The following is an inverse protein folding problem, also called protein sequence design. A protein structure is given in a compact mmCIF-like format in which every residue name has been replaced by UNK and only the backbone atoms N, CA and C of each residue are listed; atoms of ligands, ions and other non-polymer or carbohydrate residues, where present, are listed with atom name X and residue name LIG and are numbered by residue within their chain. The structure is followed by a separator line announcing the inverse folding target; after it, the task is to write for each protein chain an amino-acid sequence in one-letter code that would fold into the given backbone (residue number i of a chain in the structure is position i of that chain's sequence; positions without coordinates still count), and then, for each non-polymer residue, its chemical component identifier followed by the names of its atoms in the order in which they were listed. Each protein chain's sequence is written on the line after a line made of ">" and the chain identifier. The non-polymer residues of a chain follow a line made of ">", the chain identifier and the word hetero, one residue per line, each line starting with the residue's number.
data_IF_807739418423
#
_entry.id   IF_807739418423
#
_cell.length_a   1.000
_cell.length_b   1.000
_cell.length_c   1.000
_cell.angle_alpha   90.00
_cell.angle_beta   90.00
_cell.angle_gamma   90.00
#
_symmetry.space_group_name_H-M   'P 1'
#
loop_
_entity.id
_entity.type
_entity.pdbx_description
1 polymer ?
#
# COMPACT_ATOMS: atom_id res chain seq x y z
N UNK A 1 24.54 12.59 12.71
CA UNK A 1 24.66 13.19 11.28
C UNK A 1 22.86 13.04 10.25
N UNK A 2 22.89 14.04 9.89
CA UNK A 2 20.96 14.34 9.59
C UNK A 2 20.41 12.99 8.66
N UNK A 3 19.81 12.74 8.38
CA UNK A 3 18.96 11.70 8.02
C UNK A 3 18.86 11.84 6.48
N UNK A 4 18.99 12.98 6.16
CA UNK A 4 18.80 13.36 5.02
C UNK A 4 20.45 13.10 4.23
N UNK A 5 21.63 13.28 5.05
CA UNK A 5 22.78 12.58 4.40
C UNK A 5 23.17 11.25 4.20
N UNK A 6 22.09 10.32 4.79
CA UNK A 6 22.31 8.55 4.76
C UNK A 6 21.42 8.17 3.61
N UNK A 7 19.89 9.18 3.30
CA UNK A 7 19.48 8.80 1.95
C UNK A 7 19.91 9.43 1.02
N UNK A 8 20.59 10.30 1.04
CA UNK A 8 21.33 10.60 -0.04
C UNK A 8 22.59 9.70 -0.49
N UNK A 9 23.16 8.92 0.35
CA UNK A 9 24.18 7.65 0.12
C UNK A 9 23.58 6.82 -0.41
N UNK A 10 22.16 6.12 -0.07
CA UNK A 10 21.57 5.25 -0.34
C UNK A 10 21.08 5.42 -1.84
N UNK A 11 20.66 6.61 -2.47
CA UNK A 11 20.36 7.20 -3.75
C UNK A 11 21.43 6.73 -5.02
N UNK A 12 21.96 7.11 -4.59
CA UNK A 12 23.43 7.54 -5.27
C UNK A 12 23.77 6.02 -5.17
N UNK A 13 23.73 4.89 -4.49
CA UNK A 13 24.68 3.42 -4.80
C UNK A 13 23.52 2.62 -5.42
N UNK A 14 22.40 2.95 -4.63
CA UNK A 14 20.85 2.21 -5.24
C UNK A 14 20.27 3.20 -6.37
N UNK A 15 20.29 3.90 -6.80
CA UNK A 15 19.23 4.65 -7.54
C UNK A 15 17.83 4.28 -7.85
N UNK A 16 17.02 4.90 -7.94
CA UNK A 16 15.74 4.86 -8.32
C UNK A 16 15.65 5.27 -9.88
N UNK A 17 14.82 4.64 -10.84
CA UNK A 17 14.46 5.10 -11.92
C UNK A 17 12.81 5.33 -12.09
N UNK A 18 12.19 6.62 -12.12
CA UNK A 18 11.00 6.87 -11.94
C UNK A 18 10.36 7.38 -12.87
N UNK A 19 9.39 7.37 -13.43
CA UNK A 19 8.40 7.65 -14.81
C UNK A 19 7.39 8.47 -14.95
N UNK A 20 7.05 8.80 -15.64
CA UNK A 20 5.52 9.72 -15.30
C UNK A 20 4.70 8.21 -15.89
N UNK A 21 3.19 8.37 -15.31
CA UNK A 21 2.92 7.46 -16.02
C UNK A 21 1.08 8.45 -17.09
N UNK A 22 0.92 8.27 -17.73
CA UNK A 22 -0.07 8.95 -18.45
C UNK A 22 -1.17 7.58 -18.70
N UNK A 23 -2.34 8.09 -18.12
CA UNK A 23 -3.74 6.76 -18.69
C UNK A 23 -4.53 7.69 -19.22
N UNK A 24 -4.38 9.04 -19.67
CA UNK A 24 -5.32 9.85 -20.57
C UNK A 24 -5.92 9.25 -21.85
N UNK A 25 -4.74 8.39 -22.00
CA UNK A 25 -4.78 7.89 -24.06
C UNK A 25 -5.26 6.37 -23.75
N UNK A 26 -4.72 5.86 -22.62
CA UNK A 26 -4.20 4.44 -22.80
C UNK A 26 -4.93 3.53 -20.97
N UNK A 27 -6.02 4.24 -20.60
CA UNK A 27 -6.48 3.68 -19.59
C UNK A 27 -6.60 1.85 -19.25
N UNK A 28 -7.04 1.67 -20.59
CA UNK A 28 -7.65 0.18 -20.51
C UNK A 28 -6.93 -0.77 -20.19
N UNK A 29 -7.40 -1.79 -19.28
CA UNK A 29 -6.68 -2.74 -18.74
C UNK A 29 -6.47 -2.42 -17.71
N UNK A 30 -6.26 -1.42 -17.20
CA UNK A 30 -5.50 -0.72 -15.88
C UNK A 30 -6.47 -1.23 -14.96
N UNK A 31 -6.44 -1.57 -13.55
CA UNK A 31 -6.82 -1.65 -12.15
C UNK A 31 -5.76 -1.38 -11.28
N UNK A 32 -6.69 -0.38 -10.73
CA UNK A 32 -6.21 0.29 -9.05
C UNK A 32 -6.23 -0.42 -8.06
N UNK A 33 -4.85 -0.83 -7.00
CA UNK A 33 -5.30 -1.35 -5.94
C UNK A 33 -4.34 -0.08 -5.22
N UNK A 34 -5.34 -0.33 -3.76
CA UNK A 34 -5.01 0.38 -3.05
C UNK A 34 -4.72 -0.88 -1.49
N UNK A 35 -4.04 -0.50 -0.50
CA UNK A 35 -3.69 -1.52 0.38
C UNK A 35 -3.57 -0.94 1.74
N UNK A 36 -4.38 -0.77 2.37
CA UNK A 36 -4.32 -0.26 3.95
C UNK A 36 -4.65 0.94 4.37
N UNK A 37 -5.64 1.39 3.54
CA UNK A 37 -5.52 3.02 3.64
C UNK A 37 -6.84 3.56 4.56
N UNK A 38 -6.31 2.16 5.88
CA UNK A 38 -7.68 2.15 7.05
C UNK A 38 -6.95 3.85 8.30
N UNK A 39 -7.94 3.63 9.25
CA UNK A 39 -7.99 4.85 9.86
C UNK A 39 -6.97 4.52 10.80
N UNK A 40 -6.36 3.15 11.38
CA UNK A 40 -5.49 2.69 12.25
C UNK A 40 -4.30 2.52 11.70
N UNK A 41 -3.85 2.92 10.35
CA UNK A 41 -2.39 3.55 10.00
C UNK A 41 -2.49 4.52 9.26
N UNK A 42 -3.61 5.37 9.24
CA UNK A 42 -2.96 6.85 8.55
C UNK A 42 -4.26 7.94 8.80
N UNK A 43 -4.87 7.50 9.86
CA UNK A 43 -5.33 9.33 10.76
C UNK A 43 -4.95 8.91 11.75
N UNK A 44 -4.85 10.60 12.23
CA UNK A 44 -3.94 10.82 13.46
C UNK A 44 -4.52 10.02 14.55
N UNK A 45 -3.88 9.54 15.48
CA UNK A 45 -4.19 9.12 17.00
C UNK A 45 -5.48 7.79 17.15
N UNK A 46 -5.82 7.46 15.44
CA UNK A 46 -6.65 6.64 15.44
C UNK A 46 -6.50 5.19 16.07
N UNK A 47 -5.79 4.57 16.48
CA UNK A 47 -4.85 3.43 16.70
C UNK A 47 -3.08 3.39 17.20
N UNK A 48 -2.87 2.52 17.70
CA UNK A 48 -1.45 2.09 18.32
C UNK A 48 -0.54 2.10 17.41
N UNK A 49 -0.76 1.57 16.05
CA UNK A 49 0.03 1.92 14.94
C UNK A 49 -0.28 3.36 14.09
N UNK A 50 -1.12 4.01 13.85
CA UNK A 50 -1.57 5.64 13.64
C UNK A 50 -0.54 6.65 14.05
N UNK A 51 -0.27 7.19 13.08
CA UNK A 51 1.03 8.55 13.19
C UNK A 51 -0.42 9.42 14.74
N UNK A 52 1.20 9.39 15.42
CA UNK A 52 0.32 10.35 16.89
C UNK A 52 0.37 11.68 16.72
N UNK A 53 1.04 11.89 15.68
CA UNK A 53 1.14 13.69 15.08
C UNK A 53 0.95 13.70 13.87
N UNK A 54 -0.09 15.06 13.11
CA UNK A 54 0.15 14.98 11.46
C UNK A 54 1.16 15.09 10.44
N UNK A 55 1.58 13.93 9.55
CA UNK A 55 2.19 13.33 8.98
C UNK A 55 2.19 13.58 7.35
N UNK A 56 3.13 14.58 6.73
CA UNK A 56 3.37 15.11 5.15
C UNK A 56 2.88 13.87 4.35
N UNK A 57 4.20 12.73 4.85
CA UNK A 57 4.42 12.08 3.42
C UNK A 57 2.45 11.05 3.63
N UNK A 58 2.07 10.42 4.99
CA UNK A 58 0.79 10.33 4.35
C UNK A 58 -0.22 10.69 4.11
N UNK A 59 -0.54 12.03 4.60
CA UNK A 59 -1.66 12.50 4.37
C UNK A 59 -1.72 13.14 2.97
N UNK A 60 -0.61 13.22 2.35
CA UNK A 60 0.08 13.13 0.86
C UNK A 60 -0.81 11.73 -0.18
N UNK A 61 -0.40 10.52 0.72
CA UNK A 61 -0.70 9.19 0.01
C UNK A 61 -2.17 9.56 -0.18
N UNK A 62 -2.63 9.97 1.39
CA UNK A 62 -4.40 9.97 1.18
C UNK A 62 -4.88 10.79 -0.24
N UNK A 63 -4.78 11.88 -0.12
CA UNK A 63 -4.98 13.30 -1.30
C UNK A 63 -4.61 12.29 -2.30
N UNK A 64 -3.11 11.71 -3.33
CA UNK A 64 -3.34 11.28 -4.12
C UNK A 64 -4.02 10.02 -4.54
N UNK A 65 -4.75 8.96 -3.32
CA UNK A 65 -4.98 7.80 -3.64
C UNK A 65 -6.44 8.23 -3.85
N UNK A 66 -7.08 9.70 -3.03
CA UNK A 66 -8.46 9.78 -3.31
C UNK A 66 -8.59 10.35 -4.88
N UNK A 67 -7.93 11.43 -5.12
CA UNK A 67 -7.34 12.13 -6.43
C UNK A 67 -7.86 11.10 -7.46
N UNK A 68 -6.93 9.55 -7.24
CA UNK A 68 -6.85 8.58 -8.37
C UNK A 68 -7.81 7.83 -8.17
N UNK A 69 -8.86 7.77 -7.06
CA UNK A 69 -10.01 6.46 -7.05
C UNK A 69 -11.29 7.44 -7.66
N UNK A 70 -11.34 8.81 -7.53
CA UNK A 70 -12.36 9.59 -8.17
C UNK A 70 -12.15 9.51 -9.46
N UNK A 71 -10.69 9.53 -10.11
CA UNK A 71 -10.55 9.30 -11.28
C UNK A 71 -10.99 8.00 -12.73
N UNK A 72 -10.99 6.57 -11.38
CA UNK A 72 -10.84 5.87 -12.23
C UNK A 72 -12.19 5.11 -12.21
N UNK A 73 -12.84 5.12 -11.11
CA UNK A 73 -14.47 5.08 -10.87
C UNK A 73 -15.53 5.88 -12.38
N UNK A 74 -15.49 7.02 -12.85
CA UNK A 74 -16.41 7.16 -13.70
C UNK A 74 -15.47 6.83 -15.08
N UNK A 75 -14.30 6.84 -15.37
CA UNK A 75 -13.70 5.39 -16.35
C UNK A 75 -14.30 4.55 -16.35
N UNK A 76 -14.73 4.11 -15.55
CA UNK A 76 -15.18 2.69 -15.32
C UNK A 76 -14.12 1.45 -15.14
N UNK A 77 -12.87 2.12 -14.45
CA UNK A 77 -11.42 1.13 -14.38
C UNK A 77 -12.01 0.49 -13.12
N UNK A 78 -11.26 -1.01 -12.33
CA UNK A 78 -11.88 -1.21 -11.57
C UNK A 78 -10.97 -1.29 -10.49
N UNK A 79 -11.83 -0.96 -8.84
CA UNK A 79 -10.59 -0.19 -8.04
C UNK A 79 -10.63 -1.81 -6.73
N UNK A 80 -9.58 -2.47 -6.59
CA UNK A 80 -9.41 -3.40 -5.35
C UNK A 80 -8.87 -2.41 -3.57
N UNK A 81 -9.52 -2.46 -2.97
CA UNK A 81 -8.77 -2.02 -1.96
C UNK A 81 -8.72 -3.40 -1.14
N UNK A 82 -7.97 -3.19 -0.41
CA UNK A 82 -7.20 -4.64 0.45
C UNK A 82 -7.18 -3.94 2.10
N UNK A 83 -7.82 -4.47 2.84
CA UNK A 83 -7.81 -3.44 4.13
C UNK A 83 -7.95 -4.63 5.30
N UNK A 84 -6.68 -3.82 6.36
CA UNK A 84 -6.48 -4.74 7.41
C UNK A 84 -7.38 -4.43 8.34
N UNK A 85 -7.84 -6.00 8.86
CA UNK A 85 -8.69 -6.43 9.79
C UNK A 85 -8.39 -7.44 10.47
N UNK A 86 -8.24 -7.42 11.87
CA UNK A 86 -8.23 -8.51 12.88
C UNK A 86 -9.19 -8.80 13.89
N UNK A 87 -9.57 -10.11 14.12
CA UNK A 87 -10.28 -10.42 15.09
C UNK A 87 -9.87 -9.87 16.27
N UNK A 88 -10.91 -9.98 17.12
CA UNK A 88 -10.88 -9.15 18.49
C UNK A 88 -9.43 -10.07 19.18
N UNK A 89 -8.24 -9.33 19.72
CA UNK A 89 -7.88 -9.63 20.58
C UNK A 89 -6.74 -10.74 19.71
N UNK A 90 -6.55 -10.91 18.32
CA UNK A 90 -5.99 -11.59 17.33
C UNK A 90 -4.37 -10.74 17.49
N UNK A 91 -3.43 -11.04 18.05
CA UNK A 91 -1.77 -10.54 17.33
C UNK A 91 -0.89 -11.18 15.94
N UNK A 92 -0.30 -9.73 15.29
CA UNK A 92 0.01 -9.99 14.45
C UNK A 92 1.81 -9.79 14.66
N UNK A 93 2.23 -10.99 15.39
CA UNK A 93 3.94 -10.64 15.51
C UNK A 93 4.33 -9.88 14.53
N UNK A 94 5.41 -8.91 15.05
CA UNK A 94 5.90 -8.52 16.07
C UNK A 94 5.05 -7.04 16.45
N UNK A 95 3.90 -7.04 15.51
CA UNK A 95 3.11 -5.53 15.62
C UNK A 95 2.22 -5.76 17.18
N UNK A 96 2.02 -4.67 17.87
CA UNK A 96 0.92 -4.61 19.14
C UNK A 96 -0.72 -4.83 18.74
N UNK A 97 -1.83 -5.31 19.30
CA UNK A 97 -2.92 -5.11 18.75
C UNK A 97 -3.13 -3.92 18.09
N UNK A 98 -4.26 -4.18 16.64
CA UNK A 98 -4.15 -3.05 15.65
C UNK A 98 -5.28 -3.53 14.54
N UNK A 99 -6.13 -2.16 13.73
CA UNK A 99 -7.11 -2.68 13.27
C UNK A 99 -8.18 -3.88 13.86
N UNK A 100 -8.05 -3.67 14.81
CA UNK A 100 -9.42 -4.99 15.64
C UNK A 100 -10.92 -4.32 14.81
N UNK A 101 -11.54 -5.44 14.74
CA UNK A 101 -13.06 -5.30 14.01
C UNK A 101 -13.56 -4.69 14.97
N UNK A 102 -14.98 -3.78 14.54
CA UNK A 102 -15.53 -2.58 15.26
C UNK A 102 -14.92 -1.91 16.14
N UNK A 103 -13.44 -1.74 16.36
CA UNK A 103 -12.61 -0.67 16.89
C UNK A 103 -12.83 1.12 15.94
N UNK A 104 -12.71 1.13 14.38
CA UNK A 104 -13.45 1.52 13.58
C UNK A 104 -11.73 2.23 13.07
N UNK A 105 -10.43 1.52 13.64
CA UNK A 105 -9.91 1.59 13.31
C UNK A 105 -9.17 0.55 11.78
N UNK A 106 -10.68 -0.63 11.54
CA UNK A 106 -10.43 -1.30 10.29
C UNK A 106 -11.43 -0.52 9.33
N UNK A 107 -12.13 0.98 9.71
CA UNK A 107 -12.48 1.20 8.47
C UNK A 107 -11.61 2.40 7.53
N UNK A 108 -11.78 2.01 6.45
CA UNK A 108 -11.18 3.61 5.95
C UNK A 108 -11.22 4.93 6.26
N UNK A 109 -9.74 5.33 5.67
CA UNK A 109 -9.80 6.63 6.21
C UNK A 109 -10.90 7.87 5.37
N UNK A 110 -11.07 8.65 6.08
CA UNK A 110 -12.44 9.55 6.04
C UNK A 110 -12.75 10.01 4.61
N UNK A 111 -11.55 10.23 3.77
CA UNK A 111 -11.33 10.49 2.39
C UNK A 111 -11.73 9.73 1.80
N UNK A 112 -11.69 8.16 1.75
CA UNK A 112 -11.69 6.97 0.72
C UNK A 112 -12.75 6.12 1.25
N UNK A 113 -13.62 6.53 2.45
CA UNK A 113 -14.94 6.12 2.94
C UNK A 113 -16.10 5.74 1.82
N UNK A 114 -16.06 6.42 0.76
CA UNK A 114 -17.02 6.45 -0.24
C UNK A 114 -16.96 5.28 -1.34
N UNK A 115 -15.60 4.96 -1.31
CA UNK A 115 -15.27 3.45 -1.64
C UNK A 115 -16.46 2.50 -1.28
N UNK A 116 -16.48 2.70 -0.10
CA UNK A 116 -17.30 1.08 0.51
C UNK A 116 -18.76 1.19 -0.72
N UNK A 117 -19.46 2.44 -1.14
CA UNK A 117 -20.58 2.02 -1.84
C UNK A 117 -20.69 2.38 -3.44
N UNK A 118 -18.97 2.34 -4.05
CA UNK A 118 -18.52 2.70 -4.88
C UNK A 118 -19.27 1.16 -6.05
N UNK A 119 -20.07 1.36 -7.11
CA UNK A 119 -19.68 -0.32 -8.00
C UNK A 119 -18.84 -0.40 -8.29
N UNK A 120 -17.59 0.15 -8.75
CA UNK A 120 -16.27 -0.11 -9.03
C UNK A 120 -15.05 -0.51 -8.00
N UNK A 121 -15.63 -0.58 -6.72
CA UNK A 121 -14.75 -1.05 -6.27
C UNK A 121 -14.97 -2.26 -5.47
N UNK A 122 -13.89 -3.18 -5.25
CA UNK A 122 -13.93 -4.46 -4.58
C UNK A 122 -13.00 -3.98 -3.50
N UNK A 123 -14.11 -4.67 -2.55
CA UNK A 123 -13.28 -4.28 -1.00
C UNK A 123 -12.85 -6.27 -0.45
N UNK A 124 -11.54 -6.43 -0.38
CA UNK A 124 -10.79 -7.46 0.53
C UNK A 124 -10.83 -7.05 1.87
N UNK A 125 -11.06 -8.12 3.00
CA UNK A 125 -10.47 -7.90 4.02
C UNK A 125 -9.59 -8.77 4.93
N UNK A 126 -8.02 -8.63 4.96
CA UNK A 126 -7.21 -9.48 5.52
C UNK A 126 -6.89 -9.46 6.83
N UNK A 127 -6.16 -10.16 7.17
CA UNK A 127 -5.58 -10.53 8.50
C UNK A 127 -4.30 -10.72 9.21
N UNK A 128 -3.84 -10.38 7.77
CA UNK A 128 -2.03 -10.50 7.77
C UNK A 128 -1.33 -9.95 6.81
N UNK A 129 0.09 -9.47 7.12
CA UNK A 129 0.63 -8.14 6.38
C UNK A 129 0.35 -8.68 5.19
N UNK A 130 0.56 -9.61 4.64
CA UNK A 130 0.56 -9.94 2.96
C UNK A 130 -1.03 -10.29 2.70
N UNK A 131 -1.29 -9.12 1.90
CA UNK A 131 -2.50 -8.64 1.12
C UNK A 131 -3.16 -9.74 -0.06
N UNK A 132 -2.02 -10.54 -0.91
CA UNK A 132 -2.27 -11.37 -1.34
C UNK A 132 -2.88 -12.62 -0.75
N UNK A 133 -1.93 -13.35 0.11
CA UNK A 133 -1.98 -14.45 1.14
C UNK A 133 -3.30 -13.98 1.60
N UNK A 134 -3.73 -12.75 2.48
CA UNK A 134 -5.16 -12.43 2.98
C UNK A 134 -6.11 -12.04 1.98
N UNK A 135 -5.88 -12.42 0.85
CA UNK A 135 -7.05 -12.72 0.34
C UNK A 135 -7.82 -14.20 0.05
N UNK A 136 -6.75 -15.22 0.09
CA UNK A 136 -7.80 -16.40 0.52
C UNK A 136 -9.25 -16.56 1.17
N UNK A 137 -9.93 -17.24 0.03
CA UNK A 137 -10.76 -17.90 0.78
C UNK A 137 -10.69 -19.23 0.73
N UNK A 138 -11.72 -19.81 2.20
CA UNK A 138 -12.19 -20.45 2.45
C UNK A 138 -12.01 -21.80 1.21
N UNK A 139 -12.51 -21.76 0.32
CA UNK A 139 -12.65 -22.85 -0.75
C UNK A 139 -11.12 -23.15 -1.30
N UNK A 140 -10.55 -22.01 -1.23
CA UNK A 140 -8.93 -22.05 -1.66
C UNK A 140 -9.09 -20.86 -3.08
N UNK A 141 -9.89 -20.66 -3.36
CA UNK A 141 -10.07 -19.27 -3.99
C UNK A 141 -9.27 -17.88 -3.42
N UNK A 142 -8.83 -17.13 -4.71
CA UNK A 142 -8.37 -16.16 -4.24
C UNK A 142 -8.63 -15.06 -5.06
N UNK A 143 -9.25 -13.80 -3.88
CA UNK A 143 -10.15 -12.55 -4.42
C UNK A 143 -9.34 -11.80 -5.48
N UNK A 144 -8.15 -11.96 -5.00
CA UNK A 144 -6.95 -11.20 -5.92
C UNK A 144 -6.78 -11.52 -7.39
N UNK A 145 -6.77 -12.89 -7.44
CA UNK A 145 -6.58 -13.59 -8.60
C UNK A 145 -7.54 -13.26 -9.11
N UNK A 146 -8.95 -13.78 -8.66
CA UNK A 146 -9.97 -13.26 -9.37
C UNK A 146 -10.55 -12.21 -9.65
N UNK A 147 -10.17 -10.78 -8.96
CA UNK A 147 -10.72 -9.69 -9.57
C UNK A 147 -10.13 -9.40 -10.32
N UNK A 148 -8.86 -10.13 -10.82
CA UNK A 148 -7.88 -9.65 -12.19
C UNK A 148 -8.51 -10.50 -13.36
N UNK A 149 -8.74 -11.61 -13.16
CA UNK A 149 -9.71 -12.26 -14.27
C UNK A 149 -10.64 -11.78 -14.50
N UNK A 150 -11.86 -10.99 -13.64
CA UNK A 150 -13.42 -10.42 -13.72
C UNK A 150 -13.57 -9.64 -14.75
N UNK A 151 -12.11 -8.49 -13.96
CA UNK A 151 -11.96 -7.48 -14.52
C UNK A 151 -11.31 -7.26 -16.07
N UNK A 152 -10.64 -8.17 -16.34
CA UNK A 152 -9.21 -8.60 -17.42
C UNK A 152 -8.31 -7.57 -17.49
N UNK A 153 -7.77 -7.77 -16.01
CA UNK A 153 -6.61 -6.61 -15.75
C UNK A 153 -5.72 -6.87 -16.37
N UNK A 154 -4.97 -6.21 -17.12
CA UNK A 154 -3.55 -6.26 -17.92
C UNK A 154 -2.33 -4.88 -16.82
N UNK A 155 -2.86 -4.45 -16.65
CA UNK A 155 -1.42 -3.49 -15.70
C UNK A 155 -2.50 -2.85 -14.21
N UNK A 156 -1.71 -3.26 -13.51
CA UNK A 156 -2.38 -2.31 -12.13
C UNK A 156 -1.42 -1.36 -11.48
N UNK A 157 -2.15 -0.44 -11.23
CA UNK A 157 -1.52 0.95 -10.15
C UNK A 157 -1.87 0.79 -8.80
N UNK A 158 -0.96 1.00 -7.83
CA UNK A 158 -0.50 0.06 -6.73
C UNK A 158 -0.22 1.39 -5.70
N UNK A 159 -0.88 1.50 -4.26
CA UNK A 159 -0.63 2.54 -4.18
C UNK A 159 -0.97 1.89 -2.58
N UNK A 160 -0.63 2.77 -1.17
CA UNK A 160 -1.01 2.38 0.08
C UNK A 160 -0.06 2.30 1.10
N UNK A 161 -0.38 1.98 2.32
CA UNK A 161 0.74 1.69 3.24
C UNK A 161 0.84 0.79 4.28
N UNK A 162 2.01 -0.09 4.67
CA UNK A 162 3.62 0.55 4.53
C UNK A 162 3.86 0.16 3.62
N UNK A 163 4.84 1.24 2.36
CA UNK A 163 5.42 1.29 1.68
C UNK A 163 6.51 -0.27 1.58
N UNK A 164 6.98 -0.30 2.67
CA UNK A 164 8.14 -1.14 2.75
C UNK A 164 7.94 -2.83 3.86
N UNK A 165 6.50 -2.54 3.60
CA UNK A 165 5.64 -3.78 4.16
C UNK A 165 4.77 -4.24 3.91
N UNK A 166 3.29 -4.22 4.03
CA UNK A 166 2.27 -4.23 3.24
C UNK A 166 2.01 -4.34 2.09
N UNK A 167 2.56 -3.04 1.93
CA UNK A 167 2.60 -2.68 0.02
C UNK A 167 3.60 -3.29 -0.80
N UNK A 168 4.96 -3.72 0.00
CA UNK A 168 6.08 -4.25 -0.47
C UNK A 168 5.36 -5.89 -0.58
N UNK A 169 5.40 -6.05 0.51
CA UNK A 169 4.65 -7.77 0.26
C UNK A 169 3.85 -7.86 -0.68
N UNK A 170 3.01 -7.63 -0.58
CA UNK A 170 1.81 -7.71 -1.76
C UNK A 170 2.38 -7.58 -3.01
N UNK A 171 3.35 -6.43 -3.61
CA UNK A 171 3.44 -6.33 -4.81
C UNK A 171 4.60 -7.43 -5.25
N UNK A 172 5.66 -7.95 -4.05
CA UNK A 172 6.47 -8.95 -4.56
C UNK A 172 5.94 -10.05 -4.79
N UNK A 173 4.68 -10.28 -3.73
CA UNK A 173 3.93 -11.58 -3.95
C UNK A 173 3.36 -11.65 -5.20
N UNK A 174 2.60 -10.76 -5.88
CA UNK A 174 1.50 -10.60 -7.04
C UNK A 174 2.78 -10.25 -8.16
N UNK A 175 4.33 -9.80 -8.14
CA UNK A 175 4.90 -10.91 -9.10
C UNK A 175 5.52 -11.97 -9.58
N UNK A 176 5.52 -12.32 -8.24
CA UNK A 176 5.53 -13.43 -7.99
C UNK A 176 4.57 -14.56 -8.77
N UNK A 177 3.35 -13.91 -8.56
CA UNK A 177 2.32 -15.02 -8.84
C UNK A 177 2.00 -14.92 -10.42
N UNK A 178 2.37 -13.95 -10.89
CA UNK A 178 2.65 -13.29 -12.49
C UNK A 178 2.91 -13.91 -12.95
N UNK A 179 4.66 -13.80 -12.90
CA UNK A 179 5.83 -14.79 -13.36
C UNK A 179 5.73 -16.36 -12.99
N UNK A 180 4.58 -17.01 -12.35
CA UNK A 180 4.40 -17.92 -12.00
C UNK A 180 3.01 -18.76 -13.09
N UNK A 181 2.39 -18.07 -13.72
CA UNK A 181 1.65 -18.17 -14.40
C UNK A 181 -0.06 -18.13 -13.80
N UNK A 182 -0.12 -17.39 -12.70
CA UNK A 182 -1.07 -17.46 -11.89
C UNK A 182 -1.93 -16.48 -12.59
N UNK A 183 -1.73 -15.09 -13.09
CA UNK A 183 -2.34 -13.85 -13.45
C UNK A 183 -1.81 -13.82 -14.82
N UNK A 184 -2.19 -14.58 -15.75
CA UNK A 184 -1.91 -14.55 -17.13
C UNK A 184 -2.23 -13.11 -17.43
N UNK A 185 -3.11 -12.27 -17.35
CA UNK A 185 -3.60 -11.46 -18.04
C UNK A 185 -2.63 -10.25 -17.84
N UNK A 186 -2.19 -10.32 -16.26
CA UNK A 186 -1.46 -9.29 -15.91
C UNK A 186 0.35 -9.54 -16.57
N UNK A 187 0.69 -8.03 -16.77
CA UNK A 187 1.78 -7.60 -17.52
C UNK A 187 2.60 -6.93 -16.23
N UNK A 188 2.01 -5.65 -16.30
CA UNK A 188 2.77 -4.77 -15.38
C UNK A 188 2.38 -4.33 -13.85
N UNK A 189 3.24 -4.02 -12.79
CA UNK A 189 2.91 -4.17 -11.77
C UNK A 189 3.52 -1.98 -11.80
N UNK A 190 2.75 -1.62 -11.47
CA UNK A 190 3.69 0.05 -11.10
C UNK A 190 2.86 0.31 -9.90
N UNK A 191 4.00 1.08 -9.15
CA UNK A 191 3.77 1.32 -7.76
C UNK A 191 3.85 3.03 -7.87
N UNK A 192 2.96 3.79 -7.34
CA UNK A 192 2.77 5.12 -7.84
C UNK A 192 3.56 5.81 -6.01
N UNK A 193 4.89 6.27 -6.36
CA UNK A 193 5.67 7.15 -4.89
C UNK A 193 5.05 7.75 -4.01
N UNK A 194 4.58 8.69 -4.37
CA UNK A 194 3.44 9.80 -3.84
C UNK A 194 2.24 8.80 -3.18
N UNK A 195 1.59 7.68 -3.59
CA UNK A 195 0.54 7.11 -3.38
C UNK A 195 0.44 5.88 -2.30
N UNK A 196 2.44 6.45 -1.75
CA UNK A 196 2.54 5.03 -1.07
C UNK A 196 3.67 6.10 0.19
N UNK A 197 3.35 5.46 1.38
CA UNK A 197 3.85 6.14 2.37
C UNK A 197 4.12 4.91 3.48
N UNK A 198 5.10 5.52 4.52
CA UNK A 198 5.45 4.03 5.72
C UNK A 198 4.76 5.42 6.86
N UNK A 199 5.38 4.54 8.35
CA UNK A 199 5.17 5.11 9.55
C UNK A 199 6.53 5.45 9.55
N UNK A 200 6.81 6.67 10.60
CA UNK A 200 7.95 7.54 11.25
C UNK A 200 8.14 7.09 12.96
N UNK A 201 9.55 6.04 12.79
CA UNK A 201 9.50 6.39 14.36
C UNK A 201 11.60 6.30 14.58
N UNK A 202 11.75 8.05 14.43
CA UNK A 202 13.16 7.94 14.38
C UNK A 202 13.72 7.36 15.82
N UNK A 203 15.21 7.04 15.77
CA UNK A 203 15.95 6.51 16.59
C UNK A 203 15.86 6.67 18.14
N UNK A 204 16.25 8.46 18.21
CA UNK A 204 15.64 9.15 19.29
C UNK A 204 14.50 8.82 20.06
N UNK A 205 13.28 9.01 19.23
CA UNK A 205 12.48 8.41 19.97
C UNK A 205 12.24 7.50 20.40
N UNK A 206 12.85 6.01 19.49
CA UNK A 206 12.56 4.93 20.50
C UNK A 206 13.67 4.91 21.70
N UNK A 207 14.55 5.44 21.20
CA UNK A 207 15.79 5.91 22.81
C UNK A 207 14.82 6.55 24.11
N UNK A 208 13.78 7.46 23.97
CA UNK A 208 13.11 8.11 24.67
C UNK A 208 12.33 7.59 25.12
N UNK A 209 11.39 6.65 24.60
CA UNK A 209 10.28 5.81 24.64
C UNK A 209 10.49 4.67 25.04
N UNK A 210 12.41 4.24 25.63
CA UNK A 210 12.73 3.02 25.84
C UNK A 210 12.71 1.81 25.42
N UNK A 211 11.83 1.69 24.06
CA UNK A 211 11.85 0.73 22.69
C UNK A 211 13.32 0.10 22.29
N UNK A 212 13.60 -1.17 22.32
CA UNK A 212 14.70 -1.24 21.73
C UNK A 212 15.24 -1.12 20.54
N UNK A 213 16.67 -0.51 20.51
CA UNK A 213 17.05 0.36 18.45
C UNK A 213 16.89 -0.09 17.85
N UNK A 214 16.31 -1.82 17.66
CA UNK A 214 16.03 -2.31 16.01
C UNK A 214 14.17 -1.76 16.25
N UNK A 215 13.55 -1.60 16.81
CA UNK A 215 12.56 -0.67 16.03
C UNK A 215 12.75 0.58 15.89
N UNK A 216 13.72 0.88 15.46
CA UNK A 216 13.78 2.44 14.71
C UNK A 216 13.59 1.96 13.26
N UNK A 217 12.47 3.12 12.94
CA UNK A 217 11.93 2.79 11.72
C UNK A 217 11.89 4.03 10.37
N UNK A 218 13.28 4.84 10.30
CA UNK A 218 13.05 6.53 9.76
C UNK A 218 12.57 6.21 8.59
N UNK A 219 10.98 6.93 8.61
CA UNK A 219 10.17 6.99 7.24
C UNK A 219 11.22 7.11 5.77
N UNK A 220 11.42 8.25 5.50
CA UNK A 220 12.27 8.51 4.13
C UNK A 220 13.25 7.54 3.56
N UNK A 221 14.45 6.65 4.62
CA UNK A 221 14.94 5.26 4.36
C UNK A 221 13.96 3.97 4.07
N UNK A 222 13.26 3.80 5.58
CA UNK A 222 12.42 2.60 4.73
C UNK A 222 11.54 2.58 3.63
N UNK A 223 10.49 4.01 3.26
CA UNK A 223 10.17 3.79 2.70
C UNK A 223 11.00 4.15 0.84
N UNK A 224 11.98 4.71 0.87
CA UNK A 224 13.15 4.16 -0.16
C UNK A 224 13.02 3.10 -0.48
N UNK A 225 14.20 1.90 0.82
CA UNK A 225 13.76 0.59 0.52
C UNK A 225 13.15 -0.11 -0.02
N UNK A 226 11.77 0.07 0.53
CA UNK A 226 10.66 -0.55 -0.16
C UNK A 226 10.31 -0.67 -1.75
N UNK A 227 10.67 1.01 -2.21
CA UNK A 227 10.11 1.04 -3.64
C UNK A 227 11.75 0.69 -4.32
N UNK A 228 12.79 0.51 -3.74
CA UNK A 228 13.83 -0.08 -4.22
C UNK A 228 13.71 -1.94 -4.41
N UNK A 229 13.50 -2.65 -3.29
CA UNK A 229 12.95 -3.97 -3.36
C UNK A 229 12.01 -4.48 -4.31
N UNK A 230 11.03 -3.61 -4.25
CA UNK A 230 9.75 -3.82 -5.31
C UNK A 230 10.49 -3.86 -6.94
N UNK A 231 10.88 -2.44 -7.18
CA UNK A 231 11.65 -2.23 -8.72
C UNK A 231 13.04 -3.43 -8.57
N UNK A 232 13.66 -3.89 -8.00
CA UNK A 232 14.55 -4.25 -8.09
C UNK A 232 14.00 -6.18 -8.54
N UNK A 233 12.84 -5.59 -8.24
CA UNK A 233 11.88 -7.47 -9.00
C UNK A 233 11.17 -7.27 -10.04
N UNK A 234 10.79 -6.16 -10.45
CA UNK A 234 10.34 -5.90 -11.52
C UNK A 234 8.86 -5.17 -11.62
N UNK A 235 8.75 -4.27 -10.62
CA UNK A 235 7.47 -3.02 -10.56
C UNK A 235 8.35 -1.93 -11.30
N UNK A 236 7.47 -1.23 -11.86
CA UNK A 236 7.83 0.28 -12.46
C UNK A 236 7.48 1.16 -11.47
N UNK A 237 8.45 1.86 -11.17
CA UNK A 237 7.83 3.07 -10.32
C UNK A 237 7.47 4.07 -10.92
N UNK A 238 6.71 5.36 -10.54
CA UNK A 238 6.21 6.06 -11.12
C UNK A 238 6.10 7.24 -10.46
N UNK A 239 6.67 8.78 -10.71
CA UNK A 239 6.62 10.09 -9.45
C UNK A 239 5.57 10.78 -9.51
N UNK A 240 4.65 10.57 -10.67
CA UNK A 240 3.14 10.93 -11.37
C UNK A 240 2.47 10.30 -12.28
N UNK A 241 1.39 10.20 -11.59
CA UNK A 241 -0.22 9.80 -12.65
C UNK A 241 -1.04 10.94 -13.29
N UNK A 242 -1.57 10.86 -14.24
CA UNK A 242 -2.16 12.11 -14.86
C UNK A 242 -3.23 11.02 -15.65
N UNK A 243 -4.48 11.18 -15.58
CA UNK A 243 -5.87 10.47 -15.76
C UNK A 243 -6.43 11.33 -16.82
#
# INVERSE_FOLDING_TARGET
>A
MSTDNNLQHFAEDMPLSKTALDLSSNGQGFGFIIIDEVNGFATVGAGNLAPQVPNEQVSVMVSETNRLAHSFTPQVMPVLAILDTHDFGKQEPPYSLHCERCTGEEDFVSELKWLEKEPQATLVRKDCINGFIGAFQQDGSNAVIDWVKDNNVANVLVVGICTDICVMDFVLTLLSARNHGMLPSLKEVVVYDKGCSTYDLPRNVVEEIGLPLSASHPQDVTHYMGLYFMASRGAQLVESVQI
#
